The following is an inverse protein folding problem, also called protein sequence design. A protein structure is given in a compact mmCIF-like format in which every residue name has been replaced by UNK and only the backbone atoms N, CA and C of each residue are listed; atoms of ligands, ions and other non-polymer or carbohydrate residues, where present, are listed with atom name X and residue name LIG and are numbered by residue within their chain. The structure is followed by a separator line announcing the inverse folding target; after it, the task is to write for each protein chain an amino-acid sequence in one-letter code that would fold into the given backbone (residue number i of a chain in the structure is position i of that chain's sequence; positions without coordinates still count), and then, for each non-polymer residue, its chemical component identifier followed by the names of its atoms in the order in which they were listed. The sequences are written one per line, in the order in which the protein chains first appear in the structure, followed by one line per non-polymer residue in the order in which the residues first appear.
data_IF_501245008787
#
_entry.id   IF_501245008787
#
_cell.length_a   1.000
_cell.length_b   1.000
_cell.length_c   1.000
_cell.angle_alpha   90.00
_cell.angle_beta   90.00
_cell.angle_gamma   90.00
#
_symmetry.space_group_name_H-M   'P 1'
#
loop_
_entity.id
_entity.type
_entity.pdbx_description
1 polymer ?
#
# COMPACT_ATOMS: atom_id res chain seq x y z
N UNK A 1 13.62 -18.63 -4.37
CA UNK A 1 14.55 -17.64 -4.75
C UNK A 1 15.10 -16.75 -3.53
N UNK A 2 16.12 -15.91 -3.69
CA UNK A 2 15.96 -14.77 -2.67
C UNK A 2 14.88 -13.61 -3.81
N UNK A 3 13.66 -13.25 -3.64
CA UNK A 3 13.09 -12.16 -4.06
C UNK A 3 14.25 -10.96 -4.15
N UNK A 4 15.16 -10.76 -5.07
CA UNK A 4 15.79 -9.70 -5.81
C UNK A 4 14.94 -8.53 -5.23
N UNK A 5 15.13 -7.36 -4.34
CA UNK A 5 14.23 -6.54 -4.41
C UNK A 5 14.42 -5.93 -6.20
N UNK A 6 13.55 -6.23 -7.11
CA UNK A 6 13.31 -5.35 -8.04
C UNK A 6 13.37 -3.84 -7.64
N UNK A 7 14.39 -3.40 -7.46
CA UNK A 7 14.09 -2.27 -7.29
C UNK A 7 14.07 -1.69 -8.75
N UNK A 8 12.93 -1.15 -8.81
CA UNK A 8 12.63 -0.57 -9.96
C UNK A 8 13.13 0.53 -10.15
N UNK A 9 14.34 0.69 -10.00
CA UNK A 9 15.28 1.83 -10.36
C UNK A 9 16.74 1.33 -10.91
N UNK A 10 16.41 1.91 -12.33
CA UNK A 10 17.41 1.65 -13.06
C UNK A 10 17.55 2.69 -14.62
N UNK A 11 18.12 3.95 -13.99
CA UNK A 11 19.17 4.90 -14.79
C UNK A 11 18.44 5.71 -16.04
N UNK A 12 19.04 6.73 -16.06
CA UNK A 12 19.42 7.69 -17.38
C UNK A 12 18.04 8.62 -17.64
N UNK A 13 17.71 9.91 -17.61
CA UNK A 13 18.71 10.90 -17.78
C UNK A 13 17.98 11.65 -18.43
N UNK A 14 18.63 12.78 -18.14
CA UNK A 14 18.30 14.46 -18.22
C UNK A 14 17.40 14.72 -19.90
N UNK A 15 16.12 14.50 -19.78
CA UNK A 15 15.15 15.42 -21.08
C UNK A 15 14.66 16.72 -20.68
N UNK A 16 14.53 17.48 -21.74
CA UNK A 16 13.66 19.24 -21.64
C UNK A 16 12.74 19.29 -21.36
N UNK A 17 12.59 20.16 -20.55
CA UNK A 17 10.91 20.78 -19.88
C UNK A 17 10.50 21.10 -21.90
N UNK A 18 9.50 20.44 -22.37
CA UNK A 18 8.07 21.01 -23.18
C UNK A 18 7.37 21.29 -22.32
N UNK A 19 7.05 22.35 -22.60
CA UNK A 19 5.60 22.76 -22.07
C UNK A 19 4.57 22.04 -22.45
N UNK A 20 3.68 21.81 -21.18
CA UNK A 20 2.27 21.44 -21.76
C UNK A 20 1.18 21.99 -22.20
N UNK A 21 0.54 22.06 -23.24
CA UNK A 21 -1.03 23.28 -23.14
C UNK A 21 -1.48 21.94 -22.42
N UNK A 22 -2.68 22.50 -21.36
CA UNK A 22 -3.54 22.06 -20.88
C UNK A 22 -4.98 21.59 -21.55
N UNK A 23 -5.35 20.20 -21.20
CA UNK A 23 -6.65 19.55 -21.93
C UNK A 23 -6.57 18.76 -23.13
N UNK A 24 -5.69 18.04 -23.44
CA UNK A 24 -5.57 17.40 -24.62
C UNK A 24 -5.99 15.72 -23.89
N UNK A 25 -6.77 15.18 -24.53
CA UNK A 25 -7.37 13.96 -24.19
C UNK A 25 -6.75 12.73 -25.56
N UNK A 26 -5.43 12.40 -25.00
CA UNK A 26 -4.78 11.22 -25.96
C UNK A 26 -5.51 9.88 -26.69
N UNK A 27 -5.36 9.89 -27.50
CA UNK A 27 -5.33 8.60 -28.59
C UNK A 27 -6.45 7.43 -27.59
N UNK A 28 -5.89 7.39 -26.29
CA UNK A 28 -7.01 6.09 -25.55
C UNK A 28 -7.91 6.45 -24.47
N UNK A 29 -8.29 8.26 -24.78
CA UNK A 29 -9.64 8.30 -24.06
C UNK A 29 -9.61 8.55 -23.00
N UNK A 30 -8.97 8.82 -22.01
CA UNK A 30 -9.28 8.27 -20.54
C UNK A 30 -8.36 9.64 -20.39
N UNK A 31 -8.30 10.02 -18.86
CA UNK A 31 -7.10 11.02 -18.17
C UNK A 31 -7.17 10.11 -16.49
N UNK A 32 -6.46 11.14 -16.07
CA UNK A 32 -6.12 10.84 -14.49
C UNK A 32 -6.94 10.77 -13.87
N UNK A 33 -8.36 11.08 -14.11
CA UNK A 33 -9.89 11.51 -12.93
C UNK A 33 -10.56 9.78 -13.20
N UNK A 34 -10.54 9.22 -14.52
CA UNK A 34 -10.45 7.83 -14.38
C UNK A 34 -9.31 7.12 -14.01
N UNK A 35 -8.51 7.03 -13.70
CA UNK A 35 -7.36 6.40 -13.17
C UNK A 35 -7.76 6.31 -10.89
N UNK A 36 -8.51 7.22 -10.68
CA UNK A 36 -8.60 7.85 -9.83
C UNK A 36 -9.12 6.64 -8.70
N UNK A 37 -8.67 5.68 -7.77
CA UNK A 37 -9.17 4.60 -6.79
C UNK A 37 -8.12 3.23 -6.91
N UNK A 38 -8.73 2.14 -6.30
CA UNK A 38 -8.32 1.43 -6.01
C UNK A 38 -8.30 -0.01 -6.79
N UNK A 39 -7.38 -0.56 -7.34
CA UNK A 39 -6.92 -1.23 -8.59
C UNK A 39 -6.49 -2.64 -8.16
N UNK A 40 -7.17 -4.00 -8.16
CA UNK A 40 -6.36 -5.06 -7.83
C UNK A 40 -5.68 -5.84 -8.92
N UNK A 41 -4.62 -6.30 -9.20
CA UNK A 41 -3.76 -6.71 -10.04
C UNK A 41 -4.55 -8.15 -10.52
N UNK A 42 -4.90 -8.51 -12.08
CA UNK A 42 -5.47 -9.87 -12.05
C UNK A 42 -4.17 -10.64 -13.19
N UNK A 43 -2.84 -9.59 -13.30
CA UNK A 43 -1.68 -10.18 -14.09
C UNK A 43 -0.51 -9.23 -13.77
N UNK A 44 0.35 -9.72 -13.57
CA UNK A 44 1.89 -8.76 -13.18
C UNK A 44 2.71 -9.83 -14.12
N UNK A 45 3.25 -9.99 -15.02
CA UNK A 45 3.96 -10.50 -15.65
C UNK A 45 5.41 -9.88 -15.88
N UNK A 46 6.75 -10.38 -15.90
CA UNK A 46 8.20 -10.18 -16.62
C UNK A 46 7.99 -11.00 -17.55
N UNK A 47 8.77 -10.68 -18.84
CA UNK A 47 9.06 -11.41 -20.38
C UNK A 47 10.34 -11.03 -20.53
N UNK A 48 11.82 -12.01 -20.46
CA UNK A 48 12.74 -11.88 -20.86
C UNK A 48 12.53 -11.20 -22.28
N UNK A 49 13.20 -9.91 -22.70
CA UNK A 49 13.31 -9.72 -23.99
C UNK A 49 14.49 -10.74 -24.64
N UNK A 50 15.28 -11.39 -24.25
CA UNK A 50 16.65 -11.79 -24.40
C UNK A 50 16.55 -13.48 -24.74
N UNK A 51 15.28 -13.79 -23.63
CA UNK A 51 14.87 -15.84 -24.07
C UNK A 51 13.60 -15.54 -23.58
N UNK A 52 12.71 -14.85 -24.30
CA UNK A 52 11.00 -15.22 -24.08
C UNK A 52 10.57 -15.98 -23.54
N UNK A 53 10.99 -17.30 -23.70
CA UNK A 53 10.37 -18.61 -22.96
C UNK A 53 10.34 -18.61 -21.48
N UNK A 54 11.73 -17.53 -21.00
CA UNK A 54 11.53 -17.19 -19.84
C UNK A 54 11.07 -15.83 -18.80
N UNK A 55 10.07 -16.25 -18.26
CA UNK A 55 9.22 -15.35 -17.58
C UNK A 55 8.46 -15.47 -16.27
N UNK A 56 8.06 -14.49 -15.47
CA UNK A 56 7.81 -14.69 -14.11
C UNK A 56 6.37 -14.06 -13.98
N UNK A 57 5.80 -14.86 -13.39
CA UNK A 57 4.04 -14.29 -13.23
C UNK A 57 3.98 -14.26 -11.79
N UNK A 58 4.01 -12.83 -11.00
CA UNK A 58 3.83 -12.70 -9.85
C UNK A 58 2.27 -12.89 -9.41
N UNK A 59 1.25 -12.69 -9.72
CA UNK A 59 -0.22 -13.50 -9.35
C UNK A 59 0.12 -14.65 -9.53
N UNK A 60 0.22 -15.24 -10.23
CA UNK A 60 0.55 -16.88 -10.38
C UNK A 60 1.18 -17.58 -9.58
N UNK A 61 2.06 -16.84 -8.69
CA UNK A 61 2.65 -17.37 -7.51
C UNK A 61 2.25 -16.85 -6.63
N UNK A 62 1.28 -16.25 -6.17
CA UNK A 62 0.40 -15.89 -5.04
C UNK A 62 0.56 -14.85 -4.78
N UNK A 63 1.57 -14.07 -5.55
CA UNK A 63 1.04 -12.38 -4.65
C UNK A 63 -0.44 -11.72 -4.72
N UNK A 64 0.10 -10.75 -4.74
CA UNK A 64 -1.31 -9.92 -4.09
C UNK A 64 -0.87 -8.58 -4.66
N UNK A 65 -0.98 -7.80 -5.66
CA UNK A 65 -0.78 -6.59 -6.09
C UNK A 65 -1.86 -5.52 -6.16
N UNK A 66 -1.17 -4.31 -5.11
CA UNK A 66 -2.74 -3.22 -5.56
C UNK A 66 -1.93 -1.91 -6.28
N UNK A 67 -2.72 -1.03 -6.82
CA UNK A 67 -2.67 0.21 -7.06
C UNK A 67 -3.44 0.78 -6.39
N UNK A 68 -3.02 2.18 -5.75
CA UNK A 68 -4.02 3.23 -5.64
C UNK A 68 -3.65 4.57 -6.38
N UNK A 69 -4.70 5.24 -6.81
CA UNK A 69 -4.47 6.50 -7.35
C UNK A 69 -5.26 7.56 -6.87
N UNK A 70 -4.74 8.56 -6.17
CA UNK A 70 -5.35 9.58 -5.71
C UNK A 70 -5.90 10.76 -6.87
N UNK A 71 -6.84 11.84 -6.45
CA UNK A 71 -6.90 13.01 -6.95
C UNK A 71 -5.97 13.50 -7.50
N UNK A 72 -4.66 13.83 -6.56
CA UNK A 72 -3.20 14.67 -6.80
C UNK A 72 -2.60 14.00 -8.08
N UNK A 73 -2.83 12.49 -8.69
CA UNK A 73 -1.90 11.90 -9.16
C UNK A 73 -0.82 11.73 -8.17
N UNK A 74 -1.04 11.25 -6.51
CA UNK A 74 -0.63 10.55 -5.77
C UNK A 74 -0.68 9.26 -5.96
N UNK A 75 0.17 8.18 -6.27
CA UNK A 75 -0.20 6.69 -6.16
C UNK A 75 0.99 5.88 -5.03
N UNK A 76 0.15 4.97 -4.80
CA UNK A 76 1.18 3.78 -4.25
C UNK A 76 0.60 2.33 -4.82
N UNK A 77 1.52 1.50 -5.17
CA UNK A 77 2.01 0.35 -6.08
C UNK A 77 2.17 -0.33 -4.16
N UNK A 78 1.90 -1.10 -4.20
CA UNK A 78 1.97 -2.40 -3.14
C UNK A 78 1.57 -3.73 -3.62
N UNK A 79 3.14 -4.62 -3.57
CA UNK A 79 3.25 -5.99 -3.71
C UNK A 79 3.30 -6.79 -2.17
N UNK A 80 2.97 -7.45 -2.26
CA UNK A 80 2.24 -8.40 -0.78
C UNK A 80 2.68 -10.33 -1.90
N UNK A 81 3.70 -10.98 -1.61
CA UNK A 81 4.47 -11.91 -1.34
C UNK A 81 4.11 -12.74 -0.24
N UNK A 82 3.58 -14.31 -0.67
CA UNK A 82 3.90 -14.81 0.52
C UNK A 82 5.47 -15.24 1.41
N UNK A 83 6.26 -14.46 0.67
CA UNK A 83 7.98 -14.53 1.70
C UNK A 83 8.43 -13.50 1.26
N UNK A 84 7.78 -12.05 1.67
CA UNK A 84 7.96 -10.53 1.93
C UNK A 84 6.58 -9.86 2.56
N UNK A 85 7.51 -9.35 3.44
CA UNK A 85 6.86 -8.38 4.16
C UNK A 85 6.90 -7.01 2.96
N UNK A 86 5.20 -6.68 2.91
CA UNK A 86 4.87 -5.91 1.50
C UNK A 86 6.12 -4.64 1.39
N UNK A 87 5.75 -4.82 0.07
CA UNK A 87 7.19 -4.02 -0.61
C UNK A 87 5.72 -2.51 -1.08
N UNK A 88 6.68 -1.39 -0.62
CA UNK A 88 5.62 -0.13 -0.81
C UNK A 88 6.25 0.33 -1.87
N UNK A 89 5.86 1.11 -3.30
CA UNK A 89 6.44 1.92 -4.03
C UNK A 89 5.36 3.01 -3.93
N UNK A 90 5.55 4.32 -4.12
CA UNK A 90 5.05 5.42 -4.09
C UNK A 90 5.37 6.44 -5.13
N UNK A 91 4.80 7.43 -5.02
CA UNK A 91 5.20 8.40 -6.41
C UNK A 91 4.23 9.14 -7.16
N UNK A 92 4.31 10.01 -8.15
CA UNK A 92 3.47 10.68 -8.90
C UNK A 92 3.16 9.81 -10.26
N UNK A 93 1.69 9.71 -10.42
CA UNK A 93 1.22 9.36 -12.00
C UNK A 93 0.20 10.30 -12.81
N UNK A 94 1.01 10.86 -13.76
CA UNK A 94 -0.02 11.22 -15.06
C UNK A 94 -0.12 10.47 -16.43
N UNK A 95 -0.95 10.94 -16.83
CA UNK A 95 -1.92 10.10 -18.35
C UNK A 95 -0.92 11.27 -19.46
N UNK A 96 -0.03 11.16 -20.21
CA UNK A 96 0.49 11.97 -21.41
C UNK A 96 0.37 11.34 -22.77
N UNK A 97 -0.46 11.82 -23.68
CA UNK A 97 -1.17 11.17 -25.18
C UNK A 97 -1.21 9.71 -24.59
N UNK A 98 -2.01 9.22 -24.00
CA UNK A 98 -2.65 8.07 -23.83
C UNK A 98 -1.67 6.89 -22.93
N UNK A 99 -0.32 7.35 -22.75
CA UNK A 99 0.16 6.75 -21.80
C UNK A 99 0.12 7.25 -20.10
N UNK A 100 0.51 6.01 -19.53
CA UNK A 100 0.66 6.23 -18.04
C UNK A 100 2.04 6.11 -17.67
N UNK A 101 2.42 7.52 -17.20
CA UNK A 101 3.72 8.32 -17.04
C UNK A 101 4.06 7.88 -14.94
N UNK A 102 4.54 7.25 -14.77
CA UNK A 102 4.79 6.93 -13.12
C UNK A 102 6.31 7.26 -12.81
N UNK A 103 5.98 8.80 -11.88
CA UNK A 103 7.44 9.10 -11.62
C UNK A 103 7.60 8.88 -10.08
N UNK A 104 8.81 7.89 -9.67
CA UNK A 104 9.45 7.55 -8.43
C UNK A 104 10.87 8.08 -8.10
N UNK A 105 11.48 9.08 -7.36
CA UNK A 105 12.29 9.60 -7.36
C UNK A 105 12.76 10.49 -7.95
N UNK A 106 13.63 10.17 -8.27
CA UNK A 106 14.74 10.67 -9.98
C UNK A 106 14.61 9.96 -11.05
N UNK A 107 13.46 9.20 -11.05
CA UNK A 107 13.31 7.82 -12.09
C UNK A 107 11.56 8.32 -12.84
N UNK A 108 11.47 8.25 -14.13
CA UNK A 108 10.45 7.80 -14.68
C UNK A 108 10.43 6.71 -15.70
N UNK A 109 9.01 6.28 -15.50
CA UNK A 109 8.91 4.59 -16.78
C UNK A 109 7.60 5.40 -17.23
N UNK A 110 7.40 4.64 -18.50
CA UNK A 110 6.42 5.23 -19.25
C UNK A 110 5.45 3.34 -19.72
N UNK A 111 4.37 3.43 -19.37
CA UNK A 111 3.49 2.22 -19.87
C UNK A 111 2.11 2.77 -20.44
N UNK A 112 2.75 1.99 -22.08
CA UNK A 112 1.73 2.09 -22.93
C UNK A 112 0.03 1.56 -22.14
N UNK A 113 -0.55 2.20 -22.26
CA UNK A 113 -2.06 1.89 -21.12
C UNK A 113 -3.13 1.70 -22.36
N UNK A 114 -4.20 0.88 -21.63
CA UNK A 114 -5.59 1.14 -22.41
C UNK A 114 -6.55 0.68 -21.01
N UNK A 115 -7.35 1.28 -21.08
CA UNK A 115 -8.70 1.36 -20.17
C UNK A 115 -9.75 1.10 -20.76
N UNK A 116 -10.70 -0.10 -20.38
CA UNK A 116 -11.86 -0.89 -20.82
C UNK A 116 -13.06 -0.86 -19.81
N UNK A 117 -13.46 -0.08 -19.30
CA UNK A 117 -14.43 -0.03 -17.55
C UNK A 117 -13.72 0.01 -17.14
N UNK A 118 -13.87 -1.19 -15.69
CA UNK A 118 -13.24 -1.41 -15.21
C UNK A 118 -12.02 -2.10 -15.43
N UNK A 119 -11.34 -2.19 -16.62
CA UNK A 119 -10.16 -2.90 -16.71
C UNK A 119 -9.13 -2.31 -16.89
N UNK A 120 -7.52 -1.70 -16.00
CA UNK A 120 -6.79 -1.10 -16.79
C UNK A 120 -5.27 -1.99 -17.18
N UNK A 121 -4.85 -2.06 -18.62
CA UNK A 121 -4.11 -2.72 -18.90
C UNK A 121 -2.83 -1.65 -19.48
N UNK A 122 -1.84 -2.13 -18.65
CA UNK A 122 -0.61 -1.44 -18.61
C UNK A 122 0.59 -2.20 -19.47
N UNK A 123 1.41 -1.98 -20.28
CA UNK A 123 2.75 -2.62 -20.44
C UNK A 123 3.86 -1.41 -21.22
N UNK A 124 5.02 -1.60 -20.54
CA UNK A 124 6.16 -1.07 -20.83
C UNK A 124 7.64 -2.25 -20.91
N UNK A 125 8.50 -1.56 -21.65
CA UNK A 125 9.54 -2.92 -22.42
C UNK A 125 10.91 -2.04 -21.68
N UNK A 126 11.01 -1.23 -20.65
CA UNK A 126 11.51 -0.38 -19.99
C UNK A 126 12.21 -0.32 -19.04
N UNK A 127 12.04 -2.02 -18.25
CA UNK A 127 12.22 -2.34 -17.14
C UNK A 127 13.83 -3.46 -17.03
N UNK A 128 14.39 -3.95 -16.28
CA UNK A 128 14.89 -4.91 -15.94
C UNK A 128 14.96 -5.61 -15.13
N UNK A 129 14.97 -7.43 -15.18
CA UNK A 129 13.97 -8.21 -14.04
C UNK A 129 15.62 -9.07 -13.97
N UNK A 130 15.62 -9.95 -12.93
CA UNK A 130 17.02 -11.21 -13.03
C UNK A 130 15.94 -12.40 -12.79
N UNK A 131 16.11 -13.35 -13.86
CA UNK A 131 15.81 -14.44 -14.24
C UNK A 131 16.15 -15.43 -13.58
N UNK A 132 17.52 -15.51 -12.84
CA UNK A 132 18.27 -16.64 -12.17
C UNK A 132 19.60 -16.13 -12.83
N UNK A 133 20.08 -14.95 -13.42
CA UNK A 133 21.34 -14.85 -14.14
C UNK A 133 21.54 -13.93 -13.95
N UNK A 134 21.47 -12.64 -13.21
CA UNK A 134 21.47 -11.49 -12.98
C UNK A 134 20.37 -10.78 -14.05
N UNK A 135 20.63 -9.07 -13.77
CA UNK A 135 19.54 -8.45 -14.07
C UNK A 135 19.44 -7.89 -15.94
N UNK A 136 18.43 -7.79 -16.53
CA UNK A 136 18.71 -8.55 -18.05
C UNK A 136 17.25 -7.47 -18.31
N UNK A 137 17.29 -7.14 -19.73
CA UNK A 137 16.11 -6.18 -20.32
C UNK A 137 14.77 -7.37 -20.06
N UNK A 138 13.49 -6.51 -19.79
CA UNK A 138 12.38 -7.31 -19.87
C UNK A 138 10.99 -6.51 -20.28
N UNK A 139 9.89 -7.21 -20.84
CA UNK A 139 8.85 -6.75 -20.98
C UNK A 139 8.06 -6.96 -19.76
N UNK A 140 7.57 -5.65 -19.57
CA UNK A 140 6.62 -6.22 -17.75
C UNK A 140 4.90 -5.67 -18.39
N UNK A 141 4.29 -6.72 -18.50
CA UNK A 141 2.81 -6.33 -18.48
C UNK A 141 1.63 -6.69 -17.50
N UNK A 142 1.05 -5.47 -16.78
CA UNK A 142 0.12 -5.80 -15.84
C UNK A 142 -1.38 -5.54 -15.90
N UNK A 143 -2.15 -5.99 -15.56
CA UNK A 143 -4.03 -5.76 -15.67
C UNK A 143 -4.47 -5.81 -14.90
N UNK A 144 -4.79 -4.64 -14.21
CA UNK A 144 -5.49 -4.13 -12.70
C UNK A 144 -7.07 -4.20 -13.09
N UNK A 145 -7.31 -4.27 -12.21
CA UNK A 145 -9.13 -4.23 -11.91
C UNK A 145 -9.56 -3.39 -10.92
N UNK A 146 -10.50 -2.52 -11.15
CA UNK A 146 -10.84 -1.66 -10.25
C UNK A 146 -12.15 -2.38 -9.19
N UNK A 147 -11.27 -1.84 -7.75
CA UNK A 147 -11.79 -2.89 -6.73
C UNK A 147 -13.53 -1.26 -6.83
N UNK A 148 -14.57 -2.14 -6.88
CA UNK A 148 -15.81 -1.61 -6.40
C UNK A 148 -16.76 -2.03 -5.61
N UNK A 149 -15.66 -3.19 -4.70
CA UNK A 149 -17.08 -4.10 -3.34
C UNK A 149 -15.74 -4.12 -2.21
N UNK A 150 -16.61 -4.34 -1.29
CA UNK A 150 -15.77 -4.38 -0.22
C UNK A 150 -15.40 -2.90 0.34
N UNK A 151 -14.72 -3.03 1.48
CA UNK A 151 -14.10 -1.42 2.15
C UNK A 151 -13.07 -1.72 1.21
N UNK A 152 -12.85 -0.66 0.92
CA UNK A 152 -11.96 0.84 -0.06
C UNK A 152 -11.52 1.63 0.88
N UNK A 153 -10.28 2.17 0.49
CA UNK A 153 -9.50 3.00 1.17
C UNK A 153 -10.05 4.83 1.50
N UNK A 154 -10.87 4.71 0.37
CA UNK A 154 -11.70 6.09 0.52
C UNK A 154 -13.00 5.80 1.67
N UNK A 155 -13.44 4.74 2.58
CA UNK A 155 -13.80 3.99 3.43
C UNK A 155 -13.15 4.49 4.46
N UNK A 156 -12.31 4.46 4.83
CA UNK A 156 -10.95 4.98 6.01
C UNK A 156 -11.10 6.05 6.17
N UNK A 157 -10.73 7.18 4.58
CA UNK A 157 -10.66 8.45 4.67
C UNK A 157 -11.43 9.11 5.87
N UNK A 158 -10.45 9.48 7.28
CA UNK A 158 -10.89 10.84 7.19
C UNK A 158 -10.07 10.56 8.92
N UNK A 159 -10.19 11.41 9.98
CA UNK A 159 -10.02 11.37 11.18
C UNK A 159 -11.03 10.37 12.27
N UNK A 160 -9.73 9.32 13.39
CA UNK A 160 -10.34 8.33 14.05
C UNK A 160 -9.84 8.42 15.60
N UNK A 161 -11.07 8.41 16.15
CA UNK A 161 -10.61 8.33 17.66
C UNK A 161 -10.92 6.91 18.48
N UNK A 162 -9.81 6.60 19.44
CA UNK A 162 -9.70 5.15 19.57
C UNK A 162 -10.87 5.75 20.71
N UNK A 163 -12.43 4.84 20.84
CA UNK A 163 -13.03 4.25 22.55
C UNK A 163 -12.39 3.12 22.65
N UNK A 164 -12.07 2.66 22.35
CA UNK A 164 -11.69 1.47 23.19
C UNK A 164 -10.09 0.99 22.26
N UNK A 165 -9.14 0.74 23.36
CA UNK A 165 -7.63 0.24 23.25
C UNK A 165 -7.61 -0.82 24.25
N UNK A 166 -7.43 -2.46 24.06
CA UNK A 166 -7.75 -3.13 25.16
C UNK A 166 -6.55 -4.13 24.63
N UNK A 167 -5.55 -4.78 25.39
CA UNK A 167 -4.76 -5.42 25.48
C UNK A 167 -5.28 -6.86 26.42
N UNK A 168 -5.36 -7.85 26.05
CA UNK A 168 -6.08 -9.11 26.49
C UNK A 168 -4.88 -10.27 26.33
N UNK A 169 -4.31 -10.50 27.73
CA UNK A 169 -3.18 -11.72 27.82
C UNK A 169 -3.65 -12.53 27.28
N UNK A 170 -2.94 -13.80 26.21
CA UNK A 170 -3.13 -14.77 26.40
C UNK A 170 -3.12 -16.01 27.18
N UNK A 171 -2.86 -15.53 28.35
CA UNK A 171 -2.40 -16.55 29.65
C UNK A 171 -4.14 -16.92 30.24
N UNK A 172 -3.81 -17.63 31.06
CA UNK A 172 -5.33 -18.38 31.76
C UNK A 172 -5.18 -18.58 33.36
N UNK A 173 -5.94 -17.62 34.10
CA UNK A 173 -7.18 -16.86 33.55
C UNK A 173 -6.33 -15.45 32.31
N UNK A 174 -7.15 -14.65 31.77
CA UNK A 174 -6.62 -13.47 30.69
C UNK A 174 -6.86 -12.33 31.96
N UNK A 175 -5.25 -11.72 31.90
CA UNK A 175 -5.42 -10.34 32.44
C UNK A 175 -5.52 -9.36 30.98
N UNK A 176 -6.25 -8.36 31.50
CA UNK A 176 -6.49 -7.14 30.37
C UNK A 176 -6.15 -5.91 30.87
N UNK A 177 -5.54 -5.37 29.82
CA UNK A 177 -5.37 -3.76 30.35
C UNK A 177 -6.22 -2.61 28.89
N UNK A 178 -6.40 -1.33 29.29
CA UNK A 178 -7.47 -0.86 28.73
C UNK A 178 -6.79 0.86 28.59
N UNK A 179 -5.91 1.19 27.93
CA UNK A 179 -5.38 2.16 27.78
C UNK A 179 -6.47 3.48 27.78
N UNK A 180 -6.94 3.61 26.99
CA UNK A 180 -8.67 4.55 27.09
C UNK A 180 -9.03 4.78 28.58
N UNK A 181 -9.20 3.71 29.38
CA UNK A 181 -9.77 3.34 30.78
C UNK A 181 -8.57 4.13 31.42
N UNK A 182 -7.38 3.94 31.36
CA UNK A 182 -6.11 4.19 32.74
C UNK A 182 -5.83 5.76 31.73
N UNK A 183 -6.66 6.82 30.82
CA UNK A 183 -6.47 7.42 30.46
C UNK A 183 -5.61 8.30 29.17
N UNK A 184 -5.54 7.20 28.52
CA UNK A 184 -4.94 7.44 27.06
C UNK A 184 -5.23 7.55 26.32
N UNK A 185 -5.00 8.23 25.11
CA UNK A 185 -5.73 8.46 24.16
C UNK A 185 -4.99 8.03 22.65
N UNK A 186 -5.80 7.47 21.60
CA UNK A 186 -5.25 6.79 20.29
C UNK A 186 -5.95 7.28 19.32
N UNK A 187 -5.36 8.31 18.16
CA UNK A 187 -6.05 9.11 17.43
C UNK A 187 -5.22 8.62 15.87
N UNK A 188 -6.36 8.21 14.72
CA UNK A 188 -5.40 8.00 13.15
C UNK A 188 -6.43 8.83 12.53
N UNK A 189 -5.42 9.56 11.74
CA UNK A 189 -5.74 10.17 10.52
C UNK A 189 -5.61 9.67 8.97
N UNK A 190 -6.78 8.88 8.52
CA UNK A 190 -6.18 8.72 6.83
C UNK A 190 -6.63 9.08 5.59
N UNK A 191 -5.89 9.37 4.92
CA UNK A 191 -5.85 10.23 3.63
C UNK A 191 -5.88 9.30 2.68
N UNK A 192 -6.72 9.81 1.41
CA UNK A 192 -7.08 9.40 0.50
C UNK A 192 -5.83 8.60 -0.81
N UNK A 193 -4.31 8.90 -0.45
CA UNK A 193 -3.24 8.76 -0.93
C UNK A 193 -3.09 7.26 -0.24
N UNK A 194 -4.08 6.39 0.46
CA UNK A 194 -3.56 5.45 1.87
C UNK A 194 -2.11 5.68 2.50
N UNK A 195 -2.27 7.19 3.10
CA UNK A 195 -1.52 7.63 4.32
C UNK A 195 -2.43 7.45 5.22
N UNK A 196 -1.80 7.42 6.53
CA UNK A 196 -2.46 7.13 8.04
C UNK A 196 -1.06 8.37 8.36
N UNK A 197 -1.49 8.55 9.94
CA UNK A 197 -1.16 9.33 10.94
C UNK A 197 -1.50 8.81 12.03
N UNK A 198 -0.54 8.53 13.06
CA UNK A 198 -1.08 7.63 14.14
C UNK A 198 -0.63 8.57 15.43
N UNK A 199 -1.18 9.16 16.11
CA UNK A 199 -1.36 10.13 17.13
C UNK A 199 -1.53 8.60 18.91
N UNK A 200 -0.88 9.01 19.59
CA UNK A 200 -0.90 7.99 20.89
C UNK A 200 -0.31 8.80 22.00
N UNK A 201 -1.44 8.66 22.84
CA UNK A 201 -0.47 9.57 24.26
C UNK A 201 -0.70 8.77 25.07
N UNK A 202 -0.06 8.63 26.42
CA UNK A 202 -0.46 8.04 27.21
C UNK A 202 0.33 9.15 28.51
N UNK A 203 -0.78 9.05 30.39
CA UNK A 203 -0.42 9.69 30.65
C UNK A 203 1.28 9.71 31.51
N UNK A 204 1.72 10.65 31.51
CA UNK A 204 3.14 10.61 32.14
C UNK A 204 4.34 10.50 31.05
N UNK A 205 3.92 9.96 29.96
CA UNK A 205 4.65 9.83 28.84
C UNK A 205 4.83 10.86 27.48
N UNK A 206 6.17 11.02 26.53
CA UNK A 206 5.49 11.89 25.84
C UNK A 206 4.65 11.22 24.36
N UNK A 207 4.08 11.87 24.10
CA UNK A 207 3.25 11.71 22.79
C UNK A 207 4.24 11.17 21.81
N UNK A 208 3.80 9.96 21.10
CA UNK A 208 4.08 9.08 19.81
C UNK A 208 3.10 9.63 19.33
N UNK A 209 3.89 10.02 17.85
CA UNK A 209 3.50 10.12 16.16
C UNK A 209 4.23 9.68 14.92
N UNK A 210 3.07 8.51 15.54
CA UNK A 210 3.61 7.52 13.85
C UNK A 210 3.26 7.54 12.49
N UNK A 211 3.86 7.88 11.28
CA UNK A 211 3.54 8.17 10.28
C UNK A 211 3.42 6.52 9.46
N UNK A 212 3.08 6.52 8.41
CA UNK A 212 3.04 5.48 7.60
C UNK A 212 1.97 4.83 6.20
N UNK A 213 1.89 4.08 6.06
CA UNK A 213 0.90 3.55 4.24
C UNK A 213 -0.20 2.62 5.45
N UNK A 214 -1.00 2.77 4.95
CA UNK A 214 -2.07 1.92 5.06
C UNK A 214 -2.41 0.77 4.37
N UNK A 215 -3.22 0.04 4.29
CA UNK A 215 -3.10 -1.45 3.13
C UNK A 215 -4.75 -1.99 3.75
N UNK A 216 -5.16 -2.24 2.95
CA UNK A 216 -6.68 -2.75 2.66
C UNK A 216 -6.31 -4.48 2.17
N UNK A 217 -5.88 -5.26 2.67
CA UNK A 217 -5.58 -7.01 2.18
C UNK A 217 -6.63 -7.51 2.09
N UNK A 218 -7.03 -8.91 1.80
CA UNK A 218 -8.07 -9.85 1.53
C UNK A 218 -8.28 -10.22 2.98
N UNK A 219 -9.47 -9.36 3.98
CA UNK A 219 -9.89 -9.88 5.19
C UNK A 219 -9.07 -8.94 6.19
N UNK A 220 -8.10 -7.93 6.24
CA UNK A 220 -7.49 -7.74 7.06
C UNK A 220 -6.87 -5.92 6.68
N UNK A 221 -5.89 -5.18 7.61
CA UNK A 221 -6.17 -4.15 7.03
C UNK A 221 -4.66 -3.92 7.79
N UNK A 222 -3.34 -3.35 7.38
CA UNK A 222 -1.77 -4.01 7.59
C UNK A 222 -1.74 -2.00 7.82
N UNK A 223 -1.23 -1.24 8.86
CA UNK A 223 -0.27 -0.84 9.28
C UNK A 223 1.61 -0.59 9.47
N UNK A 224 2.18 0.14 7.67
CA UNK A 224 3.27 0.31 7.60
C UNK A 224 4.01 1.23 7.96
N UNK A 225 4.60 1.17 9.43
CA UNK A 225 5.22 2.39 9.44
C UNK A 225 6.20 3.29 8.71
N UNK A 226 6.57 3.86 8.43
CA UNK A 226 7.75 4.91 7.49
C UNK A 226 8.57 5.21 8.71
N UNK A 227 9.80 3.91 9.04
CA UNK A 227 10.91 4.25 9.90
C UNK A 227 11.65 4.61 9.24
N UNK A 228 12.91 5.12 9.53
CA UNK A 228 14.03 6.00 9.46
C UNK A 228 15.64 4.50 9.79
N UNK A 229 14.46 3.37 10.31
CA UNK A 229 15.33 2.44 10.74
C UNK A 229 15.12 1.65 9.87
N UNK A 230 16.24 0.70 9.88
CA UNK A 230 16.41 -0.20 8.85
C UNK A 230 15.24 -2.22 8.61
N UNK A 231 14.11 -1.56 9.78
CA UNK A 231 12.85 -2.57 10.16
C UNK A 231 11.15 -1.70 10.44
N UNK A 232 11.27 -2.18 9.13
CA UNK A 232 9.98 -1.69 8.60
C UNK A 232 8.65 -2.51 9.74
N UNK A 233 8.41 -1.93 10.58
CA UNK A 233 7.16 -2.48 11.59
C UNK A 233 5.89 -2.34 11.44
N UNK A 234 5.43 -3.74 10.53
CA UNK A 234 3.87 -3.54 10.12
C UNK A 234 2.85 -4.10 11.32
N UNK A 235 1.89 -3.76 11.49
CA UNK A 235 1.24 -4.17 12.46
C UNK A 235 -0.39 -4.35 11.29
N UNK A 236 -0.52 -5.93 11.44
CA UNK A 236 -1.73 -6.26 10.51
C UNK A 236 -2.74 -6.38 11.58
N UNK A 237 -4.00 -5.92 11.24
CA UNK A 237 -5.07 -6.38 11.92
C UNK A 237 -6.02 -7.38 11.08
N UNK A 238 -7.28 -8.00 11.70
CA UNK A 238 -8.65 -8.18 11.24
C UNK A 238 -9.37 -6.94 11.61
N UNK A 239 -10.30 -6.56 10.46
CA UNK A 239 -10.92 -5.30 10.44
C UNK A 239 -12.38 -5.80 10.44
N UNK A 240 -12.88 -4.47 10.40
CA UNK A 240 -14.44 -4.19 10.11
C UNK A 240 -14.75 -2.89 10.20
N UNK A 241 -15.27 -2.38 9.25
CA UNK A 241 -15.93 -0.90 8.83
C UNK A 241 -17.76 -1.13 9.10
N UNK A 242 -18.06 -0.41 10.00
CA UNK A 242 -19.40 -0.57 10.36
C UNK A 242 -20.47 0.93 10.47
N UNK A 243 -20.37 1.77 9.59
CA UNK A 243 -20.74 3.24 9.47
C UNK A 243 -19.54 3.81 9.82
N UNK A 244 -19.49 4.82 11.07
CA UNK A 244 -18.79 5.76 11.03
C UNK A 244 -17.60 4.89 12.40
N UNK A 245 -17.95 3.83 12.73
CA UNK A 245 -16.83 3.14 13.87
C UNK A 245 -16.37 2.01 12.94
N UNK A 246 -14.41 2.00 13.23
CA UNK A 246 -13.92 0.91 12.58
C UNK A 246 -13.40 0.14 13.66
N UNK A 247 -13.39 -1.46 13.67
CA UNK A 247 -12.53 -2.54 14.44
C UNK A 247 -11.62 -3.02 14.14
N UNK A 248 -10.50 -2.96 14.90
CA UNK A 248 -9.43 -4.24 14.83
C UNK A 248 -9.16 -4.87 15.53
N UNK A 249 -8.68 -5.86 15.81
CA UNK A 249 -8.23 -6.92 16.29
C UNK A 249 -6.64 -7.95 15.45
N UNK A 250 -5.91 -7.64 16.52
CA UNK A 250 -4.24 -7.89 16.10
C UNK A 250 -3.67 -9.01 17.24
N UNK A 251 -2.80 -9.00 16.99
CA UNK A 251 -1.68 -9.72 18.00
C UNK A 251 -0.52 -8.80 18.31
N UNK A 252 -0.34 -8.75 19.50
CA UNK A 252 0.75 -7.59 20.61
C UNK A 252 1.46 -8.61 21.07
N UNK A 253 2.46 -7.77 21.98
CA UNK A 253 3.31 -8.01 23.09
C UNK A 253 2.96 -7.16 24.23
N UNK A 254 2.56 -6.91 25.28
CA UNK A 254 2.35 -6.35 26.25
C UNK A 254 2.93 -6.70 28.09
N UNK A 255 2.95 -5.88 28.51
CA UNK A 255 3.97 -6.13 30.18
C UNK A 255 2.56 -6.06 30.84
N UNK A 256 2.18 -7.40 31.70
CA UNK A 256 0.88 -7.19 32.62
C UNK A 256 1.46 -7.30 33.90
N UNK A 257 2.78 -7.13 34.15
CA UNK A 257 3.61 -6.91 35.25
C UNK A 257 4.71 -7.96 35.24
N UNK A 258 5.10 -8.58 34.87
CA UNK A 258 6.13 -9.74 34.64
C UNK A 258 7.01 -9.55 33.58
N UNK A 259 6.73 -8.70 32.78
CA UNK A 259 7.65 -8.70 30.98
C UNK A 259 6.66 -9.07 30.23
N UNK A 260 7.37 -8.56 28.96
CA UNK A 260 6.43 -8.74 27.97
C UNK A 260 5.87 -10.37 27.79
N UNK A 261 4.57 -10.44 27.30
CA UNK A 261 4.08 -11.47 26.96
C UNK A 261 3.18 -11.30 26.05
N UNK A 262 3.11 -12.49 24.83
CA UNK A 262 1.55 -12.15 23.69
C UNK A 262 0.07 -11.77 24.24
N UNK A 263 0.00 -10.84 23.53
CA UNK A 263 -1.41 -10.06 24.37
C UNK A 263 -2.17 -10.05 22.69
N UNK A 264 -3.94 -10.48 22.47
CA UNK A 264 -4.25 -9.75 21.83
C UNK A 264 -4.65 -8.42 22.01
N UNK A 265 -4.50 -7.45 20.73
CA UNK A 265 -4.92 -5.95 20.73
C UNK A 265 -6.46 -5.89 19.94
N UNK A 266 -6.98 -5.44 21.07
CA UNK A 266 -8.60 -5.01 20.17
C UNK A 266 -8.70 -3.11 20.31
N UNK A 267 -8.71 -2.87 19.43
CA UNK A 267 -9.51 -0.98 18.95
C UNK A 267 -10.19 -0.89 18.58
N UNK A 268 -11.43 0.12 19.16
CA UNK A 268 -12.43 0.92 18.25
C UNK A 268 -12.56 1.84 18.53
N UNK A 269 -12.65 2.89 16.94
CA UNK A 269 -12.78 4.06 17.07
C UNK A 269 -13.99 4.40 16.48
N UNK A 270 -14.25 5.45 16.91
CA UNK A 270 -15.55 6.35 16.09
C UNK A 270 -14.81 7.39 14.85
N UNK A 271 -15.33 7.66 13.96
CA UNK A 271 -14.65 8.66 13.01
C UNK A 271 -15.83 10.36 13.65
N UNK A 272 -14.75 11.29 13.38
CA UNK A 272 -15.09 12.37 13.95
C UNK A 272 -15.95 13.18 12.90
#
# INVERSE_FOLDING_TARGET
MRLARALLIGLLGVGLLVGCDEDGTGPAGFTLADLVGTWDASVFVFVSQSSPPDSADFIAEGADVRLTVAANGGYSIVVWTPELIADVISGTVSVDDGDIVITEGDGTISFSAELSGNTLSMHTDEVDFDFGDGDEPAELQIVFQLKTTGTLIDDLVGDWDATTFLFISEAVPPDTFDAIAEGGSLAITVTGDSRYTTILEFPSEPTDTIYGTLLILTGELALIEDSDTDSWEVMAFVFEVVGDTLMLEGEDEFDFGSGDEPATLEIVMERQ
#
